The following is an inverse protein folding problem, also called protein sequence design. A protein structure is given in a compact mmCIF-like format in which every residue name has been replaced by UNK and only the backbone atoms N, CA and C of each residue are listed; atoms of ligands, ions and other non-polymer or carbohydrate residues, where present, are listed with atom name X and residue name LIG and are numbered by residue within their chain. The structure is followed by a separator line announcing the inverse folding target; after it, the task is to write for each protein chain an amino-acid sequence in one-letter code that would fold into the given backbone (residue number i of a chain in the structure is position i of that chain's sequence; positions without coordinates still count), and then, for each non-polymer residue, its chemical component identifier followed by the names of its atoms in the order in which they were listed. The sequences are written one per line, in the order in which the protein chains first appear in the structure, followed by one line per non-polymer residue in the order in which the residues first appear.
data_IF_736552076064
#
_entry.id   IF_736552076064
#
_cell.length_a   1.000
_cell.length_b   1.000
_cell.length_c   1.000
_cell.angle_alpha   90.00
_cell.angle_beta   90.00
_cell.angle_gamma   90.00
#
_symmetry.space_group_name_H-M   'P 1'
#
loop_
_entity.id
_entity.type
_entity.pdbx_description
1 polymer ?
#
# COMPACT_ATOMS: atom_id res chain seq x y z
N UNK A 1 28.19 -5.63 -1.41
CA UNK A 1 27.10 -6.29 -0.66
C UNK A 1 25.67 -6.54 -0.95
N UNK A 2 25.42 -5.35 -1.99
CA UNK A 2 23.63 -5.14 -2.57
C UNK A 2 24.03 -6.20 -3.38
N UNK A 3 24.77 -6.65 -4.44
CA UNK A 3 25.01 -7.84 -5.49
C UNK A 3 24.92 -9.21 -5.15
N UNK A 4 25.63 -9.70 -3.57
CA UNK A 4 25.20 -10.65 -2.97
C UNK A 4 24.06 -11.06 -2.64
N UNK A 5 23.41 -9.88 -1.83
CA UNK A 5 22.24 -9.76 -1.16
C UNK A 5 20.99 -10.00 -2.43
N UNK A 6 21.28 -9.38 -3.50
CA UNK A 6 20.54 -9.71 -4.96
C UNK A 6 20.76 -11.12 -5.41
N UNK A 7 21.73 -11.86 -5.40
CA UNK A 7 22.00 -13.05 -5.42
C UNK A 7 21.67 -14.24 -4.40
N UNK A 8 21.16 -13.93 -3.42
CA UNK A 8 20.70 -14.59 -2.29
C UNK A 8 19.34 -14.51 -2.78
N UNK A 9 18.99 -13.27 -2.99
CA UNK A 9 17.37 -13.40 -3.26
C UNK A 9 16.73 -14.15 -4.40
N UNK A 10 17.68 -14.26 -5.30
CA UNK A 10 17.39 -14.95 -6.19
C UNK A 10 17.43 -16.80 -5.74
N UNK A 11 18.39 -17.47 -5.32
CA UNK A 11 18.59 -18.41 -4.94
C UNK A 11 17.06 -18.73 -4.04
N UNK A 12 16.75 -18.10 -3.07
CA UNK A 12 15.97 -17.98 -1.76
C UNK A 12 14.43 -18.21 -2.89
N UNK A 13 14.40 -17.44 -4.11
CA UNK A 13 12.45 -17.34 -5.17
C UNK A 13 13.33 -18.91 -5.57
N UNK A 14 14.19 -19.48 -6.26
CA UNK A 14 14.15 -20.53 -6.62
C UNK A 14 13.77 -21.76 -6.10
N UNK A 15 14.08 -21.76 -4.90
CA UNK A 15 13.79 -22.48 -3.39
C UNK A 15 12.59 -22.33 -3.18
N UNK A 16 11.30 -21.70 -3.70
CA UNK A 16 10.16 -21.30 -3.11
C UNK A 16 9.93 -20.59 -2.53
N UNK A 17 10.95 -20.23 -1.52
CA UNK A 17 11.04 -19.31 -0.52
C UNK A 17 10.89 -17.84 -0.50
N UNK A 18 9.79 -17.10 -0.15
CA UNK A 18 9.19 -15.63 -0.84
C UNK A 18 9.83 -14.65 0.35
N UNK A 19 10.35 -14.11 0.76
CA UNK A 19 10.88 -12.74 1.31
C UNK A 19 10.63 -11.67 0.49
N UNK A 20 10.51 -10.74 1.72
CA UNK A 20 10.49 -9.28 0.93
C UNK A 20 11.85 -8.87 1.17
N UNK A 21 11.30 -7.60 -0.50
CA UNK A 21 13.01 -7.21 -0.33
C UNK A 21 13.29 -6.26 0.78
N UNK A 22 12.49 -5.64 1.16
CA UNK A 22 12.63 -4.52 2.61
C UNK A 22 13.27 -5.80 3.69
N UNK A 23 12.61 -6.66 3.94
CA UNK A 23 13.75 -7.27 5.23
C UNK A 23 15.01 -7.74 4.80
N UNK A 24 15.04 -8.55 3.17
CA UNK A 24 16.37 -8.44 2.93
C UNK A 24 17.36 -7.34 2.83
N UNK A 25 16.88 -6.22 2.51
CA UNK A 25 17.66 -4.87 2.78
C UNK A 25 18.18 -4.77 3.56
N UNK A 26 17.21 -4.46 5.11
CA UNK A 26 17.35 -4.41 6.19
C UNK A 26 18.67 -5.49 6.60
N UNK A 27 18.50 -7.09 6.59
CA UNK A 27 19.66 -7.53 6.89
C UNK A 27 20.66 -7.37 6.25
N UNK A 28 20.94 -7.19 5.05
CA UNK A 28 21.72 -6.97 4.23
C UNK A 28 22.59 -5.36 4.57
N UNK A 29 21.91 -4.50 5.18
CA UNK A 29 22.77 -3.04 5.59
C UNK A 29 22.88 -2.39 4.20
N UNK A 30 21.89 -2.46 2.83
CA UNK A 30 21.71 -1.61 2.09
C UNK A 30 20.34 -0.78 1.68
N UNK A 31 20.60 -0.18 0.72
CA UNK A 31 18.65 0.30 0.64
C UNK A 31 18.12 -0.39 -0.25
N UNK A 32 17.11 -0.45 -0.44
CA UNK A 32 16.16 -0.70 -0.79
C UNK A 32 16.02 -0.40 -2.99
N UNK A 33 16.59 0.64 -2.93
CA UNK A 33 16.88 1.18 -4.14
C UNK A 33 18.18 0.93 -4.88
N UNK A 34 19.29 0.48 -3.76
CA UNK A 34 20.57 -0.32 -4.14
C UNK A 34 19.98 -1.74 -4.62
N UNK A 35 19.47 -2.64 -3.64
CA UNK A 35 19.03 -3.53 -3.80
C UNK A 35 18.57 -4.35 -5.47
N UNK A 36 17.35 -2.94 -5.27
CA UNK A 36 16.34 -3.06 -6.68
C UNK A 36 17.47 -3.52 -7.83
N UNK A 37 18.49 -2.27 -7.98
CA UNK A 37 19.09 -1.71 -9.08
C UNK A 37 20.02 -3.09 -8.92
N UNK A 38 20.83 -3.31 -8.11
CA UNK A 38 21.40 -5.08 -8.16
C UNK A 38 20.80 -6.37 -8.62
N UNK A 39 19.29 -6.40 -8.70
CA UNK A 39 18.54 -6.76 -9.32
C UNK A 39 18.07 -6.97 -10.58
N UNK A 40 18.19 -5.63 -11.00
CA UNK A 40 17.76 -5.65 -12.67
C UNK A 40 18.64 -5.43 -12.91
N UNK A 41 20.41 -5.21 -12.43
CA UNK A 41 21.57 -5.96 -13.45
C UNK A 41 21.88 -7.46 -13.32
N UNK A 42 21.46 -7.96 -12.78
CA UNK A 42 21.26 -9.32 -12.53
C UNK A 42 20.39 -10.20 -13.55
N UNK A 43 18.93 -9.49 -13.49
CA UNK A 43 18.42 -9.68 -14.53
C UNK A 43 18.54 -9.63 -16.01
N UNK A 44 19.44 -8.39 -15.86
CA UNK A 44 19.75 -8.15 -17.64
C UNK A 44 21.26 -8.97 -18.08
N UNK A 45 21.93 -9.35 -16.85
CA UNK A 45 23.28 -10.71 -17.16
C UNK A 45 22.56 -11.22 -17.52
N UNK A 46 21.57 -11.94 -16.48
CA UNK A 46 21.31 -13.58 -17.02
C UNK A 46 20.08 -13.86 -17.89
N UNK A 47 19.68 -12.61 -18.29
CA UNK A 47 18.56 -12.91 -19.34
C UNK A 47 17.20 -13.55 -19.08
N UNK A 48 17.12 -13.44 -17.42
CA UNK A 48 15.80 -14.06 -16.92
C UNK A 48 15.04 -13.03 -15.90
N UNK A 49 13.80 -12.85 -16.58
CA UNK A 49 12.83 -12.10 -15.76
C UNK A 49 12.35 -12.58 -14.37
N UNK A 50 12.86 -12.06 -13.25
CA UNK A 50 12.34 -12.52 -11.92
C UNK A 50 11.64 -11.86 -11.45
N UNK A 51 10.30 -12.51 -11.30
CA UNK A 51 8.95 -12.28 -11.12
C UNK A 51 8.96 -12.10 -9.35
N UNK A 52 8.26 -11.15 -9.11
CA UNK A 52 8.03 -10.41 -7.84
C UNK A 52 7.32 -11.55 -7.06
N UNK A 53 7.93 -11.85 -5.34
CA UNK A 53 6.93 -12.93 -4.74
C UNK A 53 5.48 -11.97 -4.66
N UNK A 54 4.39 -13.26 -4.70
CA UNK A 54 2.36 -12.83 -4.76
C UNK A 54 2.79 -12.53 -3.12
N UNK A 55 1.58 -11.94 -3.05
CA UNK A 55 1.59 -11.89 -1.92
C UNK A 55 0.95 -12.77 -0.85
N UNK A 56 0.48 -13.56 -1.59
CA UNK A 56 0.11 -15.12 -0.98
C UNK A 56 1.52 -15.84 -0.14
N UNK A 57 2.72 -15.55 -1.37
CA UNK A 57 3.89 -16.49 -0.72
C UNK A 57 4.53 -15.42 0.37
N UNK A 58 4.31 -14.23 0.86
CA UNK A 58 4.59 -13.34 1.48
C UNK A 58 4.27 -13.42 2.99
N UNK A 59 2.76 -13.85 3.25
CA UNK A 59 2.04 -13.46 4.03
C UNK A 59 2.86 -14.74 5.36
N UNK A 60 3.27 -15.99 5.19
CA UNK A 60 4.05 -16.49 6.15
C UNK A 60 5.11 -16.03 7.00
N UNK A 61 6.05 -15.17 5.90
CA UNK A 61 6.99 -14.09 6.57
C UNK A 61 6.63 -13.01 7.39
N UNK A 62 5.69 -12.16 7.04
CA UNK A 62 4.80 -11.33 7.44
C UNK A 62 4.02 -12.27 9.07
N UNK A 63 3.77 -13.24 9.14
CA UNK A 63 3.48 -13.99 10.18
C UNK A 63 4.28 -14.01 10.92
N UNK A 64 5.39 -14.37 10.51
CA UNK A 64 6.61 -14.98 11.42
C UNK A 64 6.72 -13.97 13.25
N UNK A 65 6.03 -13.03 13.08
CA UNK A 65 5.98 -11.84 14.50
C UNK A 65 4.89 -12.84 15.66
N UNK A 66 4.37 -13.43 14.68
CA UNK A 66 3.17 -14.31 15.83
C UNK A 66 3.75 -15.61 16.26
N UNK A 67 3.46 -16.12 17.27
CA UNK A 67 3.09 -17.18 18.58
C UNK A 67 3.12 -18.40 17.02
N UNK A 68 4.20 -19.57 17.54
CA UNK A 68 3.78 -20.36 16.73
C UNK A 68 2.74 -21.42 16.73
N UNK A 69 1.87 -21.56 17.57
CA UNK A 69 0.84 -21.76 17.70
C UNK A 69 -0.29 -21.47 16.99
N UNK A 70 -0.34 -19.92 16.91
CA UNK A 70 -1.53 -18.99 15.97
C UNK A 70 -1.12 -18.95 14.75
N UNK A 71 -0.03 -19.31 14.64
CA UNK A 71 1.11 -18.97 13.17
C UNK A 71 0.17 -19.45 11.62
N UNK A 72 -0.13 -20.61 12.23
CA UNK A 72 -0.80 -21.19 10.50
C UNK A 72 -2.01 -21.29 10.69
N UNK A 73 -2.64 -21.27 11.69
CA UNK A 73 -4.65 -20.23 11.52
C UNK A 73 -4.36 -19.23 10.91
N UNK A 74 -3.58 -18.40 11.59
CA UNK A 74 -3.65 -16.35 10.67
C UNK A 74 -2.84 -16.81 9.39
N UNK A 75 -1.58 -17.77 9.34
CA UNK A 75 -1.60 -17.57 7.50
C UNK A 75 -2.81 -18.06 6.75
N UNK A 76 -3.33 -19.18 7.10
CA UNK A 76 -4.18 -20.03 6.39
C UNK A 76 -5.58 -18.58 6.45
N UNK A 77 -6.08 -18.35 7.40
CA UNK A 77 -6.71 -17.07 6.76
C UNK A 77 -6.60 -15.66 6.47
N UNK A 78 -5.25 -15.44 6.62
CA UNK A 78 -4.59 -13.64 5.65
C UNK A 78 -4.65 -14.86 4.32
N UNK A 79 -4.05 -15.86 3.94
CA UNK A 79 -4.72 -16.37 2.96
C UNK A 79 -5.72 -16.15 2.05
N UNK A 80 -6.37 -16.98 2.48
CA UNK A 80 -8.29 -16.81 2.19
C UNK A 80 -8.46 -15.48 2.02
N UNK A 81 -8.59 -14.31 2.93
CA UNK A 81 -8.69 -13.01 2.79
C UNK A 81 -8.11 -12.39 1.31
N UNK A 82 -7.03 -12.77 0.91
CA UNK A 82 -6.60 -12.41 -0.10
C UNK A 82 -7.91 -12.18 -1.50
N UNK A 83 -8.34 -13.08 -1.63
CA UNK A 83 -9.60 -13.54 -2.49
C UNK A 83 -10.36 -12.87 -2.60
N UNK A 84 -11.51 -12.59 -1.71
CA UNK A 84 -12.59 -11.37 -1.62
C UNK A 84 -12.27 -10.06 -2.08
N UNK A 85 -10.56 -9.90 -1.12
CA UNK A 85 -9.80 -8.67 -1.49
C UNK A 85 -9.61 -8.12 -2.56
N UNK A 86 -9.17 -9.02 -3.62
CA UNK A 86 -8.75 -8.84 -4.50
C UNK A 86 -9.94 -8.68 -6.05
N UNK A 87 -10.90 -9.21 -5.22
CA UNK A 87 -12.02 -8.98 -6.11
C UNK A 87 -12.39 -7.67 -5.75
N UNK A 88 -12.21 -7.14 -4.36
CA UNK A 88 -13.43 -5.83 -4.39
C UNK A 88 -11.94 -4.95 -4.76
N UNK A 89 -11.09 -5.04 -5.61
CA UNK A 89 -10.06 -4.11 -5.99
C UNK A 89 -9.33 -3.56 -4.96
N UNK A 90 -9.03 -4.16 -3.59
CA UNK A 90 -8.52 -3.48 -2.37
C UNK A 90 -6.92 -3.95 -2.24
N UNK A 91 -5.87 -4.49 -3.24
CA UNK A 91 -4.78 -4.96 -3.12
C UNK A 91 -3.95 -3.86 -4.03
N UNK A 92 -4.64 -3.33 -5.04
CA UNK A 92 -3.86 -3.26 -6.14
C UNK A 92 -3.51 -1.51 -5.75
N UNK A 93 -2.21 -1.64 -6.33
CA UNK A 93 -1.67 -0.58 -6.09
C UNK A 93 -1.11 -0.33 -4.52
N UNK A 94 -1.54 -0.96 -3.28
CA UNK A 94 -0.71 -0.95 -2.22
C UNK A 94 0.68 -1.82 -2.05
N UNK A 95 1.60 -0.95 -1.59
CA UNK A 95 2.56 -1.88 -0.87
C UNK A 95 2.49 -2.86 -0.03
N UNK A 96 3.40 -3.98 -0.20
CA UNK A 96 3.46 -5.25 0.48
C UNK A 96 3.70 -4.98 2.26
N UNK A 97 4.64 -3.76 1.92
CA UNK A 97 5.14 -3.78 3.35
C UNK A 97 4.13 -3.29 4.37
N UNK A 98 2.94 -2.30 4.31
CA UNK A 98 2.28 -1.83 5.08
C UNK A 98 0.72 -2.69 4.77
N UNK A 99 0.55 -3.87 3.68
CA UNK A 99 -0.54 -4.18 3.65
C UNK A 99 -0.61 -5.64 4.05
N UNK A 100 0.49 -6.79 4.36
CA UNK A 100 0.79 -7.63 5.11
C UNK A 100 0.57 -7.80 6.53
N UNK A 101 1.33 -7.03 7.42
CA UNK A 101 1.30 -6.53 8.70
C UNK A 101 -0.29 -6.32 9.16
N UNK A 102 -1.15 -5.50 7.93
CA UNK A 102 -2.60 -5.31 8.51
C UNK A 102 -3.56 -6.40 8.35
N UNK A 103 -3.15 -7.20 7.02
CA UNK A 103 -3.71 -8.29 6.76
C UNK A 103 -3.44 -9.67 8.01
N UNK A 104 -2.45 -9.87 8.38
CA UNK A 104 -2.13 -10.82 9.72
C UNK A 104 -3.20 -10.57 10.59
N UNK A 105 -3.00 -8.97 11.41
CA UNK A 105 -3.67 -8.49 12.34
C UNK A 105 -5.18 -8.81 12.11
N UNK A 106 -5.84 -8.19 11.08
CA UNK A 106 -7.14 -8.29 10.90
C UNK A 106 -7.66 -9.97 10.91
N UNK A 107 -6.92 -11.17 10.11
CA UNK A 107 -6.47 -12.37 10.42
C UNK A 107 -6.61 -13.10 11.67
N UNK A 108 -5.55 -12.28 12.83
CA UNK A 108 -5.52 -13.19 13.81
C UNK A 108 -6.71 -12.56 14.78
N UNK A 109 -7.54 -11.38 14.50
CA UNK A 109 -8.59 -10.57 15.30
C UNK A 109 -9.45 -11.36 14.94
N UNK A 110 -9.57 -12.47 14.01
CA UNK A 110 -11.01 -12.32 13.41
C UNK A 110 -10.87 -14.24 14.18
N UNK A 111 -9.38 -14.43 14.74
CA UNK A 111 -9.87 -16.07 15.02
C UNK A 111 -10.57 -16.43 16.07
N UNK A 112 -10.27 -15.27 17.34
CA UNK A 112 -10.62 -15.26 18.66
C UNK A 112 -11.63 -13.98 18.71
N UNK A 113 -12.66 -14.25 19.74
CA UNK A 113 -13.59 -13.19 19.66
C UNK A 113 -12.92 -12.01 20.54
N UNK A 114 -11.90 -12.54 21.68
CA UNK A 114 -11.24 -12.00 22.78
C UNK A 114 -10.10 -10.94 22.04
N UNK A 115 -9.78 -11.40 20.92
CA UNK A 115 -8.93 -10.17 20.26
C UNK A 115 -9.80 -9.12 19.42
N UNK A 116 -11.44 -9.30 19.61
CA UNK A 116 -12.03 -8.20 18.82
C UNK A 116 -11.63 -7.05 19.13
N UNK A 117 -11.29 -6.96 20.59
CA UNK A 117 -11.21 -5.47 21.27
C UNK A 117 -9.93 -5.06 21.12
N UNK A 118 -8.53 -5.28 21.01
CA UNK A 118 -7.41 -5.32 20.73
C UNK A 118 -6.67 -4.27 19.46
N UNK A 119 -6.50 -3.06 20.16
CA UNK A 119 -6.19 -2.33 18.80
C UNK A 119 -4.83 -2.45 18.38
N UNK A 120 -4.21 -2.10 17.19
CA UNK A 120 -3.31 -2.69 16.45
C UNK A 120 -1.94 -2.29 17.18
N UNK A 121 -2.08 -0.44 18.05
CA UNK A 121 -0.82 -0.65 18.54
C UNK A 121 -0.64 -1.47 19.65
N UNK A 122 -1.42 -1.84 20.27
CA UNK A 122 -1.48 -2.84 21.94
C UNK A 122 -0.84 -4.41 21.22
N UNK A 123 -0.94 -4.73 20.10
CA UNK A 123 -0.72 -5.90 19.26
C UNK A 123 0.73 -5.53 18.95
N UNK A 124 1.09 -4.39 18.59
CA UNK A 124 2.64 -4.37 17.92
C UNK A 124 2.87 -4.20 19.73
N UNK A 125 3.09 -3.68 20.78
CA UNK A 125 3.32 -3.90 21.57
C UNK A 125 3.50 -5.09 22.31
N UNK A 126 2.92 -5.97 22.44
CA UNK A 126 2.56 -7.28 22.97
C UNK A 126 3.81 -8.21 21.80
N UNK A 127 3.89 -7.98 20.93
CA UNK A 127 4.94 -8.60 20.12
C UNK A 127 6.25 -7.67 20.24
N UNK A 128 6.60 -6.76 20.70
CA UNK A 128 7.79 -6.05 20.56
C UNK A 128 7.95 -5.21 19.18
N UNK A 129 6.64 -5.02 18.49
CA UNK A 129 6.84 -4.41 16.97
C UNK A 129 7.03 -2.88 16.94
N UNK A 130 7.12 -1.96 16.22
CA UNK A 130 7.14 -0.78 15.95
C UNK A 130 5.63 -0.68 15.20
N UNK A 131 4.91 0.07 15.49
CA UNK A 131 3.47 0.50 14.63
C UNK A 131 3.87 1.05 13.30
N UNK A 132 3.40 0.92 12.43
CA UNK A 132 3.23 1.76 11.31
C UNK A 132 2.52 2.47 10.71
N UNK A 133 1.95 4.04 10.58
CA UNK A 133 1.51 4.74 10.39
C UNK A 133 0.58 4.67 9.18
N UNK A 134 1.39 3.43 8.38
CA UNK A 134 0.93 3.21 6.89
C UNK A 134 -0.11 2.23 6.98
N UNK A 135 0.53 1.31 7.58
CA UNK A 135 -0.21 -0.43 8.41
C UNK A 135 -1.65 0.30 8.94
N UNK A 136 -1.91 1.22 9.90
CA UNK A 136 -3.20 1.69 10.59
C UNK A 136 -3.54 1.98 9.38
N UNK A 137 -3.33 3.36 8.36
CA UNK A 137 -4.04 3.78 7.30
C UNK A 137 -5.02 2.03 6.70
N UNK A 138 -3.99 1.23 6.74
CA UNK A 138 -4.33 0.14 5.92
C UNK A 138 -5.68 -0.83 6.20
N UNK A 139 -5.43 -0.63 7.88
CA UNK A 139 -6.32 -1.66 8.88
C UNK A 139 -7.76 -0.90 8.69
N UNK A 140 -7.64 0.94 9.20
CA UNK A 140 -9.23 1.37 8.96
C UNK A 140 -9.79 1.64 7.02
N UNK A 141 -9.08 1.54 6.15
CA UNK A 141 -9.47 0.96 4.73
C UNK A 141 -9.81 -0.34 4.89
N UNK A 142 -9.59 -1.31 5.14
CA UNK A 142 -9.74 -2.78 5.56
C UNK A 142 -11.15 -3.03 5.81
N UNK A 143 -11.53 -2.93 7.17
CA UNK A 143 -12.44 -2.68 8.10
C UNK A 143 -13.41 -2.08 7.30
N UNK A 144 -13.45 -1.25 6.77
CA UNK A 144 -14.25 -0.49 5.52
C UNK A 144 -14.56 -1.27 4.74
N UNK A 145 -13.76 -1.82 3.90
CA UNK A 145 -14.39 -2.85 3.03
C UNK A 145 -14.88 -4.41 3.37
N UNK A 146 -14.92 -4.74 4.89
CA UNK A 146 -15.20 -5.53 5.22
C UNK A 146 -16.66 -5.55 5.98
N UNK A 147 -17.12 -4.36 6.55
CA UNK A 147 -18.07 -4.00 6.75
C UNK A 147 -18.98 -3.66 5.49
N UNK A 148 -18.47 -3.41 4.51
CA UNK A 148 -19.80 -3.02 3.16
C UNK A 148 -19.72 -4.55 2.62
N UNK A 149 -19.09 -5.48 2.71
CA UNK A 149 -19.11 -7.12 2.58
C UNK A 149 -20.20 -7.41 3.44
N UNK A 150 -19.99 -7.05 4.88
CA UNK A 150 -20.58 -7.82 5.92
C UNK A 150 -22.00 -7.29 5.46
N UNK A 151 -22.61 -6.20 5.09
CA UNK A 151 -23.54 -5.42 4.83
C UNK A 151 -24.64 -6.18 4.14
N UNK A 152 -24.25 -6.91 3.16
CA UNK A 152 -24.50 -7.56 2.35
C UNK A 152 -25.09 -9.26 2.74
N UNK A 153 -24.66 -8.95 3.65
CA UNK A 153 -25.07 -10.32 4.67
C UNK A 153 -26.59 -10.13 5.54
N UNK A 154 -27.37 -11.23 4.82
CA UNK A 154 -28.85 -10.68 5.37
C UNK A 154 -28.93 -10.87 7.23
N UNK A 155 -28.12 -11.89 8.05
CA UNK A 155 -28.18 -11.73 9.10
C UNK A 155 -27.32 -10.68 10.15
N UNK A 156 -26.57 -10.15 9.23
CA UNK A 156 -25.64 -8.94 9.43
C UNK A 156 -26.25 -7.16 9.35
N UNK A 157 -27.09 -7.48 8.00
CA UNK A 157 -27.68 -6.28 7.41
C UNK A 157 -28.49 -5.53 9.10
N UNK A 158 -28.93 -6.60 10.08
CA UNK A 158 -29.71 -5.97 11.35
C UNK A 158 -29.05 -5.27 12.59
N UNK A 159 -27.78 -5.39 12.32
CA UNK A 159 -26.86 -5.46 13.56
C UNK A 159 -26.06 -4.28 12.94
N UNK A 160 -25.77 -2.99 14.31
CA UNK A 160 -24.99 -2.06 14.20
C UNK A 160 -23.74 -2.56 13.73
N UNK A 161 -23.36 -2.77 12.50
CA UNK A 161 -22.17 -2.85 11.81
C UNK A 161 -20.42 -1.80 11.99
N UNK A 162 -19.63 -1.98 13.31
CA UNK A 162 -18.82 -1.13 13.43
C UNK A 162 -18.07 -1.35 12.71
N UNK A 163 -16.56 -0.58 12.24
CA UNK A 163 -15.44 -1.21 12.05
C UNK A 163 -14.69 -2.18 13.38
N UNK A 164 -15.48 -1.37 14.36
CA UNK A 164 -14.24 -2.68 15.20
C UNK A 164 -15.03 -3.92 15.68
N UNK A 165 -16.06 -3.82 14.97
CA UNK A 165 -16.53 -5.47 14.96
C UNK A 165 -16.63 -6.22 13.60
N UNK A 166 -15.79 -5.40 12.62
CA UNK A 166 -15.60 -5.55 11.27
C UNK A 166 -14.98 -7.29 11.11
N UNK A 167 -13.69 -7.38 12.03
CA UNK A 167 -12.86 -8.94 12.18
C UNK A 167 -13.73 -9.86 12.55
N UNK A 168 -15.14 -9.68 13.60
CA UNK A 168 -15.71 -11.02 13.96
C UNK A 168 -16.64 -11.30 12.62
N UNK A 169 -16.34 -10.72 11.55
CA UNK A 169 -17.44 -11.51 10.49
C UNK A 169 -17.00 -11.72 9.18
N UNK A 170 -15.25 -11.85 9.45
CA UNK A 170 -14.21 -12.38 8.80
C UNK A 170 -14.82 -14.10 8.29
N UNK A 171 -15.07 -14.97 9.03
CA UNK A 171 -15.33 -16.26 8.74
C UNK A 171 -16.37 -15.83 7.86
N UNK A 172 -17.79 -15.73 8.48
CA UNK A 172 -18.83 -15.12 6.99
C UNK A 172 -18.57 -15.15 5.65
N UNK A 173 -17.89 -13.83 5.85
CA UNK A 173 -17.29 -13.03 4.54
C UNK A 173 -16.39 -14.06 3.58
N UNK A 174 -15.63 -14.98 4.09
CA UNK A 174 -14.72 -15.90 3.81
C UNK A 174 -15.79 -17.08 2.99
N UNK A 175 -16.73 -17.79 3.77
CA UNK A 175 -17.78 -18.70 3.69
C UNK A 175 -18.71 -17.81 2.22
N UNK A 176 -19.40 -16.84 2.43
CA UNK A 176 -19.66 -16.74 1.07
C UNK A 176 -19.13 -15.71 -0.20
N UNK A 177 -17.87 -15.25 0.18
CA UNK A 177 -16.99 -14.89 -0.92
C UNK A 177 -17.40 -14.46 -2.20
N UNK A 178 -17.58 -15.50 -2.60
CA UNK A 178 -18.08 -15.69 -4.25
C UNK A 178 -19.63 -14.76 -4.33
N UNK A 179 -20.75 -14.76 -3.72
CA UNK A 179 -21.85 -14.92 -3.73
C UNK A 179 -21.44 -13.22 -3.22
N UNK A 180 -20.72 -12.98 -2.06
CA UNK A 180 -20.90 -11.44 -2.10
C UNK A 180 -20.16 -10.49 -2.72
N UNK A 181 -19.15 -11.12 -3.44
CA UNK A 181 -18.61 -10.37 -4.64
C UNK A 181 -19.81 -9.98 -5.79
N UNK A 182 -20.11 -10.86 -6.31
CA UNK A 182 -21.04 -10.85 -7.08
C UNK A 182 -22.49 -9.43 -6.63
N UNK A 183 -23.26 -9.90 -5.49
CA UNK A 183 -23.70 -8.93 -4.75
C UNK A 183 -23.19 -7.45 -4.83
N UNK A 184 -22.48 -7.11 -4.34
CA UNK A 184 -21.64 -5.85 -4.41
C UNK A 184 -21.44 -5.36 -5.97
N UNK A 185 -21.08 -6.24 -6.85
CA UNK A 185 -21.27 -5.98 -8.16
C UNK A 185 -22.79 -5.89 -8.70
N UNK A 186 -23.55 -5.52 -8.08
CA UNK A 186 -24.69 -5.36 -8.87
C UNK A 186 -25.60 -4.14 -7.97
N UNK A 187 -24.90 -2.81 -8.35
CA UNK A 187 -25.90 -1.58 -7.96
C UNK A 187 -27.27 -1.73 -8.49
N UNK A 188 -28.29 -1.33 -7.51
CA UNK A 188 -29.31 -0.88 -7.89
C UNK A 188 -29.88 -0.02 -9.30
N UNK A 189 -28.87 0.49 -9.81
CA UNK A 189 -29.02 2.08 -10.71
C UNK A 189 -28.05 2.06 -11.72
N UNK A 190 -27.46 1.17 -11.83
CA UNK A 190 -25.95 0.66 -13.44
C UNK A 190 -26.50 0.28 -14.41
N UNK A 191 -27.62 0.90 -14.57
CA UNK A 191 -27.94 -0.07 -16.44
C UNK A 191 -27.17 0.33 -17.16
N UNK A 192 -26.04 -0.14 -17.75
CA UNK A 192 -25.19 -0.23 -18.56
C UNK A 192 -23.41 -0.37 -18.53
N UNK A 193 -23.38 -0.47 -16.82
CA UNK A 193 -21.66 -0.51 -16.58
C UNK A 193 -21.57 -1.88 -16.23
N UNK A 194 -20.06 -2.25 -17.07
CA UNK A 194 -19.87 -4.12 -16.87
C UNK A 194 -19.34 -4.32 -15.22
N UNK A 195 -19.51 -5.23 -14.90
CA UNK A 195 -19.41 -6.05 -13.37
C UNK A 195 -18.69 -5.27 -12.69
N UNK A 196 -17.72 -5.39 -13.28
CA UNK A 196 -16.05 -5.19 -12.83
C UNK A 196 -16.22 -3.17 -12.66
N UNK A 197 -16.74 -2.34 -13.27
CA UNK A 197 -16.81 -1.06 -13.24
C UNK A 197 -17.60 -1.09 -12.15
N UNK A 198 -18.60 -1.31 -11.60
CA UNK A 198 -19.51 -1.50 -11.07
C UNK A 198 -19.13 -1.65 -9.35
N UNK A 199 -17.97 -2.93 -8.96
CA UNK A 199 -17.48 -3.13 -8.35
C UNK A 199 -16.30 -1.92 -7.46
N UNK A 200 -15.33 -1.65 -8.90
CA UNK A 200 -14.41 -0.41 -8.16
C UNK A 200 -15.07 0.83 -7.59
N UNK A 201 -16.79 1.11 -8.51
CA UNK A 201 -17.36 2.29 -8.00
C UNK A 201 -17.93 2.06 -6.20
N UNK A 202 -18.01 1.01 -5.94
CA UNK A 202 -18.86 0.32 -4.81
C UNK A 202 -17.50 0.46 -3.54
N UNK A 203 -16.02 0.31 -4.20
CA UNK A 203 -15.14 -0.26 -3.27
C UNK A 203 -14.10 1.01 -3.16
N UNK A 204 -13.61 2.29 -4.49
CA UNK A 204 -13.05 2.88 -4.99
C UNK A 204 -13.74 4.72 -4.76
N UNK A 205 -15.51 4.35 -5.34
CA UNK A 205 -15.90 5.42 -5.69
C UNK A 205 -15.37 6.77 -4.37
N UNK A 206 -15.73 6.33 -3.06
CA UNK A 206 -15.17 7.46 -1.94
C UNK A 206 -13.83 8.07 -1.84
N UNK A 207 -12.60 7.50 -2.66
CA UNK A 207 -11.22 8.27 -2.58
C UNK A 207 -11.52 9.23 -3.28
N UNK A 208 -11.65 10.47 -2.31
CA UNK A 208 -11.44 11.75 -2.97
C UNK A 208 -10.44 12.06 -4.12
N UNK A 209 -10.85 12.43 -5.52
CA UNK A 209 -9.73 12.56 -6.61
C UNK A 209 -9.06 13.86 -6.05
N UNK A 210 -7.61 13.25 -6.26
CA UNK A 210 -6.82 14.33 -6.05
C UNK A 210 -6.88 15.68 -7.14
N UNK A 211 -7.44 16.58 -6.07
CA UNK A 211 -7.87 17.79 -6.59
C UNK A 211 -7.07 18.37 -8.13
N UNK A 212 -7.41 17.83 -9.24
CA UNK A 212 -6.83 18.50 -10.27
C UNK A 212 -6.16 19.51 -10.37
N UNK A 213 -4.66 19.37 -10.03
CA UNK A 213 -4.30 21.04 -10.07
C UNK A 213 -4.35 21.62 -11.61
N UNK A 214 -5.85 22.43 -11.43
CA UNK A 214 -6.09 22.79 -12.87
C UNK A 214 -4.33 23.11 -14.12
N UNK A 215 -4.07 22.37 -14.68
CA UNK A 215 -2.87 22.82 -15.61
C UNK A 215 -3.12 24.11 -15.75
N UNK A 216 -2.22 25.15 -15.41
CA UNK A 216 -1.64 26.38 -16.02
C UNK A 216 -1.58 26.56 -17.06
N UNK A 217 -2.51 26.38 -18.21
CA UNK A 217 -2.41 27.05 -19.47
C UNK A 217 -1.44 27.88 -19.60
N UNK A 218 -0.65 27.43 -20.80
CA UNK A 218 0.39 28.27 -21.09
C UNK A 218 -0.01 29.38 -21.91
N UNK A 219 -1.08 30.49 -21.32
CA UNK A 219 -1.87 31.04 -22.02
C UNK A 219 -0.92 32.40 -22.36
N UNK A 220 -0.52 32.39 -24.23
CA UNK A 220 0.61 32.95 -24.91
C UNK A 220 1.16 32.59 -25.31
N UNK A 221 1.55 32.85 -27.40
CA UNK A 221 2.23 32.40 -28.11
C UNK A 221 3.67 32.72 -27.48
N UNK A 222 4.34 31.94 -28.09
CA UNK A 222 5.98 32.13 -27.62
C UNK A 222 7.04 33.70 -28.36
N UNK A 223 5.98 34.40 -28.16
CA UNK A 223 6.43 35.39 -29.36
C UNK A 223 5.82 36.91 -28.74
N UNK A 224 5.89 36.88 -27.71
CA UNK A 224 5.90 37.82 -27.09
C UNK A 224 7.01 39.01 -26.72
N UNK A 225 6.84 40.40 -27.55
CA UNK A 225 8.07 40.75 -27.58
C UNK A 225 8.53 41.53 -26.05
N UNK A 226 9.33 40.56 -25.61
CA UNK A 226 9.41 41.02 -23.90
C UNK A 226 10.18 42.66 -23.70
N UNK A 227 9.26 43.41 -22.81
CA UNK A 227 9.73 44.42 -22.57
C UNK A 227 11.53 44.50 -22.05
N UNK A 228 11.77 46.09 -22.26
CA UNK A 228 13.26 46.20 -21.56
C UNK A 228 12.76 46.07 -20.28
N UNK A 229 12.06 46.48 -19.48
CA UNK A 229 11.85 46.83 -18.42
C UNK A 229 11.48 45.74 -17.71
N UNK A 230 11.32 44.49 -18.32
CA UNK A 230 10.65 43.05 -17.82
C UNK A 230 12.34 42.53 -17.42
N UNK A 231 13.46 42.71 -18.75
CA UNK A 231 14.59 42.32 -18.98
C UNK A 231 15.26 42.77 -17.74
N UNK A 232 15.16 44.15 -17.71
CA UNK A 232 16.10 44.78 -16.00
C UNK A 232 15.52 44.65 -14.80
N UNK A 233 14.05 44.35 -14.65
CA UNK A 233 13.93 43.16 -13.66
C UNK A 233 14.93 41.87 -13.13
N UNK A 234 15.37 41.51 -13.90
CA UNK A 234 16.47 40.51 -14.15
C UNK A 234 17.79 41.01 -13.74
N UNK A 235 18.12 41.65 -13.85
CA UNK A 235 19.34 42.87 -14.29
C UNK A 235 19.97 43.55 -12.70
N UNK A 236 20.95 43.29 -11.70
CA UNK A 236 21.20 43.72 -10.89
C UNK A 236 21.39 45.66 -10.63
N UNK A 237 21.06 46.22 -10.17
CA UNK A 237 20.91 47.03 -10.17
C UNK A 237 22.46 47.60 -9.90
N UNK A 238 23.28 49.24 -10.34
CA UNK A 238 24.31 49.23 -9.30
C UNK A 238 24.74 49.31 -7.79
N UNK A 239 23.71 49.38 -7.07
CA UNK A 239 23.90 49.19 -5.51
C UNK A 239 23.75 47.91 -5.05
N UNK A 240 22.78 47.23 -5.85
CA UNK A 240 22.92 45.63 -5.31
C UNK A 240 24.57 45.06 -5.98
N UNK A 241 24.76 45.53 -6.83
CA UNK A 241 26.53 44.86 -7.15
C UNK A 241 27.97 45.53 -6.16
N UNK A 242 27.59 47.12 -5.87
CA UNK A 242 28.85 47.48 -4.67
C UNK A 242 28.10 47.40 -3.60
N UNK A 243 26.96 46.92 -3.28
CA UNK A 243 26.90 45.70 -1.84
C UNK A 243 27.33 44.38 -1.87
N UNK A 244 27.44 43.80 -3.39
CA UNK A 244 27.90 42.59 -3.17
C UNK A 244 29.42 42.51 -3.95
N UNK A 245 29.90 43.48 -4.17
CA UNK A 245 31.35 43.68 -4.41
C UNK A 245 32.38 44.20 -2.96
N UNK A 246 31.21 44.94 -2.10
CA UNK A 246 31.83 44.97 -0.61
C UNK A 246 31.83 44.31 0.08
N UNK A 247 30.63 43.49 -0.40
CA UNK A 247 30.43 41.90 0.24
C UNK A 247 31.67 40.99 0.32
N UNK A 248 32.01 40.38 -0.88
CA UNK A 248 32.94 39.81 -1.28
C UNK A 248 34.64 40.60 -1.19
N UNK A 249 34.89 41.59 -1.18
CA UNK A 249 36.43 42.05 -0.43
C UNK A 249 36.05 41.86 1.20
N UNK A 250 35.05 41.87 1.81
CA UNK A 250 35.03 42.11 2.80
C UNK A 250 35.58 40.27 3.46
N UNK A 251 35.37 39.52 2.38
CA UNK A 251 35.34 38.20 2.59
C UNK A 251 36.44 37.58 2.72
N UNK A 252 37.73 38.10 1.16
CA UNK A 252 38.89 37.76 0.82
C UNK A 252 39.73 38.44 1.90
#
# INVERSE_FOLDING_TARGET
VSLAAACCYKVLREEGRAVSLHCLASEAQCTGSQLRCALRLLSQGTGERSEGPSLRDLVPEAAQMLRPEEREAVVSRARALLVPLARCWFLEGRTPRCLLPALVFVAWRSLDPLHAHVPYLEFCRQRSMKANAGTCRIITALNKVLVRLASQIPWACGTRLTANKAASYVPDILRYSASLTLDASAPADAAGQGPTVAVFQTFRGDLKRPQEQQPRSPEGPLREDFSDSEIEAYIRGEDEVAARQNFLRARG
#
